data_IF_336913320307
#
_entry.id   IF_336913320307
#
_cell.length_a   1.000
_cell.length_b   1.000
_cell.length_c   1.000
_cell.angle_alpha   90.00
_cell.angle_beta   90.00
_cell.angle_gamma   90.00
#
_symmetry.space_group_name_H-M   'P 1'
#
loop_
_entity.id
_entity.type
_entity.pdbx_description
1 polymer ?
#
# COMPACT_ATOMS: atom_id res chain seq x y z
N UNK A 1 -14.41 -6.68 3.50
CA UNK A 1 -13.83 -5.49 3.74
C UNK A 1 -12.84 -4.75 3.24
N UNK A 2 -11.59 -5.66 3.00
CA UNK A 2 -10.33 -4.90 1.89
C UNK A 2 -11.13 -4.59 0.28
N UNK A 3 -11.71 -5.52 -0.23
CA UNK A 3 -12.43 -5.57 -1.69
C UNK A 3 -12.95 -4.21 -1.73
N UNK A 4 -13.90 -3.93 -0.32
CA UNK A 4 -14.86 -2.57 -0.81
C UNK A 4 -13.99 -1.09 -0.40
N UNK A 5 -12.85 -1.43 0.25
CA UNK A 5 -12.06 -0.22 0.77
C UNK A 5 -11.05 -0.11 -0.93
N UNK A 6 -10.54 -0.90 -1.41
CA UNK A 6 -9.78 -0.87 -2.94
C UNK A 6 -10.93 -0.23 -3.92
N UNK A 7 -12.48 -0.96 -4.02
CA UNK A 7 -13.54 0.08 -4.83
C UNK A 7 -13.89 1.40 -4.48
N UNK A 8 -13.38 1.93 -3.13
CA UNK A 8 -13.61 2.93 -2.77
C UNK A 8 -12.35 3.67 -3.01
N UNK A 9 -11.29 3.44 -3.02
CA UNK A 9 -9.96 3.81 -3.26
C UNK A 9 -9.58 4.50 -4.79
N UNK A 10 -10.52 2.71 -5.47
CA UNK A 10 -10.02 3.36 -7.18
C UNK A 10 -11.29 4.11 -7.92
N UNK A 11 -12.00 4.30 -7.10
CA UNK A 11 -13.19 5.51 -7.55
C UNK A 11 -12.71 6.51 -7.35
N UNK A 12 -12.66 7.07 -6.23
CA UNK A 12 -12.34 8.22 -5.36
C UNK A 12 -10.39 8.51 -5.08
N UNK A 13 -9.66 7.69 -5.50
CA UNK A 13 -8.49 7.88 -5.10
C UNK A 13 -7.57 9.05 -6.09
N UNK A 14 -8.09 8.82 -7.18
CA UNK A 14 -7.52 10.34 -7.75
C UNK A 14 -7.81 11.55 -6.85
N UNK A 15 -9.06 12.45 -6.86
CA UNK A 15 -9.03 13.60 -5.93
C UNK A 15 -8.85 13.65 -4.66
N UNK A 16 -8.15 12.48 -4.15
CA UNK A 16 -8.63 12.38 -2.22
C UNK A 16 -6.49 11.56 -2.06
N UNK A 17 -5.49 11.85 -3.59
CA UNK A 17 -4.35 11.26 -3.09
C UNK A 17 -3.57 12.06 -1.95
N UNK A 18 -3.55 13.54 -2.33
CA UNK A 18 -2.86 14.63 -1.65
C UNK A 18 -3.44 13.93 -0.13
N UNK A 19 -4.80 13.80 0.51
CA UNK A 19 -5.17 14.03 1.65
C UNK A 19 -4.73 12.72 2.20
N UNK A 20 -4.90 11.44 1.65
CA UNK A 20 -4.81 9.98 2.05
C UNK A 20 -3.12 9.09 2.31
N UNK A 21 -2.53 9.96 1.08
CA UNK A 21 -1.36 9.37 1.15
C UNK A 21 -0.46 10.14 2.62
N UNK A 22 -0.38 10.98 2.59
CA UNK A 22 -0.19 11.07 3.88
C UNK A 22 -0.16 10.15 5.33
N UNK A 23 -1.45 10.21 5.38
CA UNK A 23 -2.11 9.38 6.60
C UNK A 23 -1.55 7.89 6.06
N UNK A 24 -1.79 7.48 5.31
CA UNK A 24 -1.07 6.11 4.96
C UNK A 24 0.40 5.76 5.37
N UNK A 25 0.88 6.91 4.41
CA UNK A 25 2.44 6.76 5.18
C UNK A 25 2.97 6.82 6.41
N UNK A 26 2.56 7.76 6.88
CA UNK A 26 2.47 8.40 8.91
C UNK A 26 2.51 7.19 9.45
N UNK A 27 0.99 6.38 9.29
CA UNK A 27 0.98 4.85 9.66
C UNK A 27 2.18 3.99 9.72
N UNK A 28 2.58 3.86 8.38
CA UNK A 28 3.98 3.17 8.11
C UNK A 28 4.84 3.00 8.69
N UNK A 29 5.15 4.19 8.75
CA UNK A 29 6.39 4.63 9.56
C UNK A 29 6.36 4.79 10.76
N UNK A 30 5.42 4.55 12.00
CA UNK A 30 5.13 3.76 13.08
C UNK A 30 6.16 2.72 13.10
N UNK A 31 7.03 2.44 14.28
CA UNK A 31 7.40 1.34 14.68
C UNK A 31 6.54 0.36 15.13
N UNK A 32 6.60 -0.96 14.37
CA UNK A 32 5.54 -1.88 14.08
C UNK A 32 5.86 -2.42 16.36
N UNK A 33 4.48 -2.62 16.88
CA UNK A 33 4.58 -3.55 17.83
C UNK A 33 4.35 -4.48 17.38
N UNK A 34 5.25 -5.75 18.44
CA UNK A 34 5.13 -7.22 18.07
C UNK A 34 3.46 -7.98 18.16
N UNK A 35 2.68 -6.86 18.01
CA UNK A 35 0.98 -7.67 18.31
C UNK A 35 0.62 -7.38 16.74
N UNK A 36 -0.02 -9.16 16.76
CA UNK A 36 -0.55 -9.67 15.97
C UNK A 36 -1.76 -8.64 15.28
N UNK A 37 -2.00 -8.43 16.14
CA UNK A 37 -3.18 -7.04 16.00
C UNK A 37 -2.98 -6.36 14.88
N UNK A 38 -1.76 -5.56 15.19
CA UNK A 38 -1.20 -4.59 14.08
C UNK A 38 -0.60 -4.66 12.55
N UNK A 39 -0.54 -5.75 12.87
CA UNK A 39 0.19 -6.58 11.39
C UNK A 39 -1.23 -6.82 10.70
N UNK A 40 -2.58 -7.01 10.82
CA UNK A 40 -3.75 -6.95 10.14
C UNK A 40 -3.52 -5.63 9.99
N UNK A 41 -3.80 -4.58 10.61
CA UNK A 41 -4.33 -3.25 10.00
C UNK A 41 -3.15 -2.43 9.02
N UNK A 42 -1.99 -2.92 9.49
CA UNK A 42 -0.81 -2.60 8.43
C UNK A 42 -0.70 -3.30 7.36
N UNK A 43 -1.09 -4.63 7.32
CA UNK A 43 -1.42 -5.06 6.29
C UNK A 43 -2.57 -4.43 5.50
N UNK A 44 -3.90 -4.09 5.85
CA UNK A 44 -4.60 -3.51 4.94
C UNK A 44 -4.47 -1.78 4.38
N UNK A 45 -3.22 -1.23 5.33
CA UNK A 45 -2.98 0.50 4.65
C UNK A 45 -1.94 -0.41 4.18
N UNK A 46 -1.02 -0.84 3.95
CA UNK A 46 -0.56 -1.26 2.88
C UNK A 46 -0.75 -1.27 1.80
N UNK A 47 -2.07 -2.38 1.95
CA UNK A 47 -3.10 -2.73 0.28
C UNK A 47 -3.58 -1.11 -0.04
N UNK A 48 -4.20 -0.60 0.59
CA UNK A 48 -4.63 1.01 0.49
C UNK A 48 -3.60 1.61 0.23
N UNK A 49 -2.67 1.58 -0.18
CA UNK A 49 -1.61 2.61 -0.23
C UNK A 49 -1.31 2.42 -1.74
N UNK A 50 -1.30 1.13 -1.81
CA UNK A 50 -0.99 -0.25 -3.18
C UNK A 50 -2.13 0.55 -4.26
N UNK A 51 -3.03 0.67 -4.08
CA UNK A 51 -4.45 1.00 -4.88
C UNK A 51 -4.24 2.44 -5.13
N UNK A 52 -3.93 3.29 -4.12
CA UNK A 52 -4.01 4.66 -4.18
C UNK A 52 -2.86 5.08 -4.99
N UNK A 53 -1.81 4.32 -4.93
CA UNK A 53 -0.69 4.99 -5.81
C UNK A 53 -0.64 4.55 -7.35
N UNK A 54 -2.33 3.56 -7.57
CA UNK A 54 -1.86 3.89 -9.10
C UNK A 54 -3.04 5.16 -9.45
N UNK A 55 -3.16 6.10 -9.14
CA UNK A 55 -3.50 7.43 -9.25
C UNK A 55 -2.56 8.59 -9.14
N UNK A 56 -1.63 7.91 -8.88
CA UNK A 56 -0.02 8.85 -8.76
C UNK A 56 0.39 8.87 -10.83
N UNK A 57 1.02 10.13 -10.76
CA UNK A 57 1.69 9.99 -12.23
C UNK A 57 2.80 8.74 -12.09
N UNK A 58 3.29 7.99 -13.23
CA UNK A 58 4.41 7.39 -13.14
C UNK A 58 5.70 7.71 -12.70
N UNK A 59 5.77 9.64 -12.53
CA UNK A 59 6.95 10.05 -12.65
C UNK A 59 7.08 10.59 -11.30
N UNK A 60 6.20 10.44 -10.88
CA UNK A 60 5.56 10.79 -9.04
C UNK A 60 7.06 10.09 -8.34
N UNK A 61 8.07 11.25 -7.66
CA UNK A 61 8.93 10.26 -6.91
C UNK A 61 8.46 9.80 -5.67
N UNK A 62 6.79 10.09 -5.16
CA UNK A 62 5.92 9.31 -4.12
C UNK A 62 6.13 8.04 -4.92
N UNK A 63 5.93 7.45 -5.77
CA UNK A 63 5.93 6.42 -5.88
C UNK A 63 6.99 5.26 -5.39
N UNK A 64 8.12 5.68 -5.84
CA UNK A 64 9.10 4.69 -5.84
C UNK A 64 9.05 4.58 -4.11
N UNK A 65 9.07 5.36 -3.95
CA UNK A 65 9.09 5.23 -1.68
C UNK A 65 7.65 4.48 -1.73
N UNK A 66 6.85 4.81 -2.51
CA UNK A 66 5.54 3.65 -1.81
C UNK A 66 5.82 2.17 -2.00
N UNK A 67 6.67 1.83 -3.25
CA UNK A 67 6.77 0.53 -3.83
C UNK A 67 8.02 0.19 -2.69
N UNK A 68 9.25 0.94 -2.45
CA UNK A 68 9.95 0.48 -0.85
C UNK A 68 9.76 -0.02 -0.34
N UNK A 69 8.61 0.96 0.15
CA UNK A 69 7.77 0.23 1.57
C UNK A 69 6.42 -0.47 1.71
N UNK A 70 6.27 -1.06 0.47
CA UNK A 70 5.59 -2.26 0.28
C UNK A 70 6.33 -3.49 0.03
N UNK A 71 7.69 -3.27 -0.65
CA UNK A 71 8.87 -4.14 -0.38
C UNK A 71 9.31 -4.64 1.27
N UNK A 72 9.77 -3.72 1.72
CA UNK A 72 10.12 -3.55 3.39
C UNK A 72 8.70 -4.62 4.14
N UNK A 73 7.15 -4.67 3.68
CA UNK A 73 6.27 -5.29 4.21
C UNK A 73 6.42 -6.55 4.05
N UNK A 74 6.85 -7.05 2.37
CA UNK A 74 6.64 -8.03 1.78
C UNK A 74 8.27 -8.68 2.12
N UNK A 75 9.45 -8.03 2.85
CA UNK A 75 10.62 -8.48 3.60
C UNK A 75 10.38 -9.26 4.84
N UNK A 76 9.03 -8.72 5.73
CA UNK A 76 8.67 -9.55 6.91
C UNK A 76 8.26 -10.57 6.94
N UNK A 77 8.71 -11.84 7.21
CA UNK A 77 8.21 -13.11 6.98
C UNK A 77 6.70 -13.45 7.93
N UNK A 78 5.49 -13.04 6.90
CA UNK A 78 4.34 -13.38 7.30
C UNK A 78 3.45 -13.64 5.92
N UNK A 79 2.33 -14.73 6.28
CA UNK A 79 1.36 -14.54 5.06
C UNK A 79 0.93 -13.36 4.56
N UNK A 80 1.01 -12.24 5.03
CA UNK A 80 0.56 -11.07 3.99
C UNK A 80 1.74 -11.01 2.97
N UNK A 81 2.69 -11.61 3.17
CA UNK A 81 3.68 -11.21 1.61
C UNK A 81 3.21 -11.53 0.46
N UNK A 82 3.11 -13.22 0.68
CA UNK A 82 2.30 -13.98 -0.49
C UNK A 82 1.39 -13.19 -1.34
N UNK A 83 0.16 -12.53 -0.20
CA UNK A 83 -0.22 -11.66 -0.99
C UNK A 83 -0.14 -9.96 -1.46
N UNK A 84 0.33 -9.53 -0.96
CA UNK A 84 0.75 -8.27 -1.62
C UNK A 84 2.07 -8.49 -2.86
N UNK A 85 2.25 -9.73 -2.95
CA UNK A 85 3.25 -10.05 -4.57
C UNK A 85 1.81 -9.97 -5.75
N UNK A 86 1.05 -10.59 -5.44
CA UNK A 86 0.36 -10.80 -6.20
C UNK A 86 -0.63 -8.74 -6.82
N UNK A 87 -0.33 -8.35 -5.67
CA UNK A 87 -0.48 -6.63 -5.82
C UNK A 87 0.42 -5.58 -6.68
N UNK A 88 1.81 -6.17 -6.88
CA UNK A 88 2.65 -5.90 -7.49
C UNK A 88 2.74 -6.14 -8.92
N UNK A 89 1.89 -7.09 -9.23
CA UNK A 89 2.25 -7.87 -10.36
C UNK A 89 1.86 -7.04 -11.44
N UNK A 90 0.69 -6.43 -11.58
CA UNK A 90 0.05 -5.02 -12.52
C UNK A 90 0.61 -3.77 -12.61
N UNK A 91 1.96 -3.68 -11.68
CA UNK A 91 2.73 -2.48 -11.20
C UNK A 91 4.25 -2.91 -12.00
N UNK A 92 4.45 -4.34 -12.55
CA UNK A 92 5.41 -4.67 -12.84
C UNK A 92 5.31 -5.36 -14.25
N UNK A 93 4.65 -4.45 -15.24
CA UNK A 93 4.99 -4.49 -16.39
C UNK A 93 6.27 -4.02 -17.21
N UNK A 94 7.12 -4.86 -16.93
CA UNK A 94 8.42 -4.42 -18.01
C UNK A 94 7.84 -5.20 -19.51
N UNK A 95 9.02 -4.08 -20.32
CA UNK A 95 8.98 -5.00 -21.81
C UNK A 95 9.62 -5.93 -21.85
#
# INVERSE_FOLDING_TARGET
MINAGIMIIDKHGKDNVSLLFPIFKNYLNKKASNEERYDLVRKGVVIFTGALAKHLAKDDPKVHTVVEKLLDVLNTPSEAVQWAGTCLSPLMHSK
#
